data_IF_867141116744
#
_entry.id   IF_867141116744
#
_cell.length_a   1.000
_cell.length_b   1.000
_cell.length_c   1.000
_cell.angle_alpha   90.00
_cell.angle_beta   90.00
_cell.angle_gamma   90.00
#
_symmetry.space_group_name_H-M   'P 1'
#
loop_
_entity.id
_entity.type
_entity.pdbx_description
1 polymer ?
#
# COMPACT_ATOMS: atom_id res chain seq x y z
N UNK A 1 -4.16 -19.14 -15.54
CA UNK A 1 -4.28 -19.14 -14.02
C UNK A 1 -3.22 -18.15 -13.67
N UNK A 2 -2.20 -18.47 -13.31
CA UNK A 2 -0.72 -17.63 -12.73
C UNK A 2 -0.94 -16.12 -13.08
N UNK A 3 -1.05 -16.10 -14.00
CA UNK A 3 -1.17 -14.35 -14.49
C UNK A 3 -2.37 -13.85 -14.00
N UNK A 4 -3.42 -14.44 -14.16
CA UNK A 4 -4.94 -13.41 -13.77
C UNK A 4 -4.31 -13.30 -12.27
N UNK A 5 -4.54 -14.57 -11.44
CA UNK A 5 -3.66 -14.27 -10.10
C UNK A 5 -2.58 -13.34 -9.66
N UNK A 6 -1.82 -13.47 -10.26
CA UNK A 6 -0.68 -11.98 -10.41
C UNK A 6 -1.38 -10.62 -10.43
N UNK A 7 -2.45 -10.60 -11.70
CA UNK A 7 -3.17 -9.50 -12.11
C UNK A 7 -4.23 -9.19 -10.75
N UNK A 8 -4.69 -10.43 -10.02
CA UNK A 8 -5.77 -9.68 -9.06
C UNK A 8 -4.86 -9.35 -8.16
N UNK A 9 -3.93 -9.74 -7.43
CA UNK A 9 -2.85 -9.44 -6.19
C UNK A 9 -2.38 -7.84 -6.56
N UNK A 10 -1.93 -7.36 -7.92
CA UNK A 10 -1.39 -6.51 -8.45
C UNK A 10 -2.90 -5.12 -7.90
N UNK A 11 -4.13 -5.55 -7.97
CA UNK A 11 -4.85 -5.05 -8.23
C UNK A 11 -5.59 -4.58 -6.91
N UNK A 12 -5.10 -5.61 -5.76
CA UNK A 12 -5.57 -5.69 -4.58
C UNK A 12 -4.34 -4.86 -4.11
N UNK A 13 -3.11 -4.79 -4.07
CA UNK A 13 -2.09 -3.92 -3.86
C UNK A 13 -2.32 -2.48 -3.81
N UNK A 14 -2.87 -2.05 -5.15
CA UNK A 14 -3.25 -0.80 -5.97
C UNK A 14 -4.20 0.26 -4.66
N UNK A 15 -5.24 -1.01 -4.99
CA UNK A 15 -6.53 -0.69 -4.19
C UNK A 15 -6.15 -0.15 -2.45
N UNK A 16 -5.45 -1.12 -1.61
CA UNK A 16 -4.79 -1.06 -0.35
C UNK A 16 -4.07 0.50 -0.86
N UNK A 17 -3.13 0.66 -1.17
CA UNK A 17 -2.30 1.99 -1.25
C UNK A 17 -3.05 3.26 -1.61
N UNK A 18 -3.76 3.07 -2.34
CA UNK A 18 -4.46 4.44 -2.62
C UNK A 18 -5.76 4.81 -1.03
N UNK A 19 -6.21 3.86 -0.94
CA UNK A 19 -6.80 3.85 0.27
C UNK A 19 -6.45 3.96 1.54
N UNK A 20 -5.18 3.43 1.62
CA UNK A 20 -4.44 4.12 2.78
C UNK A 20 -4.09 5.76 2.63
N UNK A 21 -3.33 5.71 1.43
CA UNK A 21 -3.07 7.26 1.62
C UNK A 21 -3.99 8.49 1.73
N UNK A 22 -5.58 8.03 1.50
CA UNK A 22 -6.64 8.99 1.59
C UNK A 22 -6.88 8.90 2.98
N UNK A 23 -6.81 7.98 3.54
CA UNK A 23 -6.81 7.40 4.89
C UNK A 23 -5.80 8.07 5.82
N UNK A 24 -4.42 8.49 5.62
CA UNK A 24 -3.45 9.36 6.28
C UNK A 24 -3.95 10.43 6.28
N UNK A 25 -4.79 11.27 5.46
CA UNK A 25 -5.79 12.56 5.44
C UNK A 25 -6.05 12.72 6.77
N UNK A 26 -7.06 11.58 6.79
CA UNK A 26 -8.23 11.72 7.86
C UNK A 26 -7.47 11.24 9.63
N UNK A 27 -6.44 10.67 9.55
CA UNK A 27 -5.60 10.27 10.51
C UNK A 27 -5.19 11.23 11.21
N UNK A 28 -4.45 12.32 10.33
CA UNK A 28 -3.68 13.46 10.44
C UNK A 28 -4.63 14.86 10.49
N UNK A 29 -6.00 14.75 10.10
CA UNK A 29 -6.46 15.91 10.41
C UNK A 29 -7.13 16.69 11.58
N UNK A 30 -7.56 15.75 12.59
CA UNK A 30 -7.34 15.72 14.13
C UNK A 30 -6.22 16.88 14.92
N UNK A 31 -4.94 16.51 14.50
CA UNK A 31 -3.71 16.86 15.06
C UNK A 31 -3.59 17.99 14.37
N UNK A 32 -3.21 18.20 12.83
CA UNK A 32 -2.48 19.29 12.05
C UNK A 32 -3.46 19.65 10.94
N UNK A 33 -4.94 19.40 11.10
CA UNK A 33 -5.91 19.84 10.86
C UNK A 33 -6.13 19.38 9.16
N UNK A 34 -6.69 20.39 8.14
CA UNK A 34 -6.64 19.60 6.48
C UNK A 34 -6.31 20.31 5.63
N UNK A 35 -5.08 20.93 5.84
CA UNK A 35 -4.04 22.41 4.87
C UNK A 35 -3.92 20.95 3.98
N UNK A 36 -3.19 22.46 3.01
CA UNK A 36 -1.95 22.14 1.85
C UNK A 36 -1.12 21.35 2.30
N UNK A 37 -0.65 21.45 3.54
CA UNK A 37 0.92 21.38 4.53
C UNK A 37 0.63 19.72 4.31
N UNK A 38 -0.12 19.50 5.36
CA UNK A 38 -0.83 18.07 5.55
C UNK A 38 -0.72 16.77 4.37
N UNK A 39 -1.87 18.07 3.19
CA UNK A 39 -1.38 17.44 1.92
C UNK A 39 -0.66 16.49 1.73
N UNK A 40 0.12 17.77 1.21
CA UNK A 40 1.22 17.74 0.53
C UNK A 40 2.61 16.75 1.57
N UNK A 41 2.55 16.33 2.80
CA UNK A 41 3.39 15.38 3.60
C UNK A 41 2.73 14.43 3.02
N UNK A 42 1.87 13.85 3.39
CA UNK A 42 0.92 12.40 2.73
C UNK A 42 1.56 11.89 1.57
N UNK A 43 1.19 12.73 0.26
CA UNK A 43 1.46 12.79 -1.05
C UNK A 43 3.05 12.45 -0.90
N UNK A 44 4.12 13.37 -0.68
CA UNK A 44 5.40 13.23 -0.67
C UNK A 44 5.54 11.92 -0.07
N UNK A 45 5.27 11.62 1.25
CA UNK A 45 5.84 10.74 1.83
C UNK A 45 5.33 9.43 1.19
N UNK A 46 4.22 8.91 0.94
CA UNK A 46 3.98 7.79 -0.27
C UNK A 46 3.97 7.73 -1.24
N UNK A 47 4.73 9.17 -2.07
CA UNK A 47 5.79 8.75 -3.63
C UNK A 47 6.72 8.72 -3.23
N UNK A 48 7.50 9.01 -2.25
CA UNK A 48 9.16 8.65 -1.98
C UNK A 48 9.03 7.36 -1.29
N UNK A 49 7.77 6.61 -0.75
CA UNK A 49 7.82 5.28 -0.16
C UNK A 49 7.59 4.47 -1.20
N UNK A 50 7.11 4.72 -2.15
CA UNK A 50 6.78 3.96 -3.15
C UNK A 50 7.99 3.96 -4.24
N UNK A 51 8.35 4.53 -4.33
CA UNK A 51 9.74 4.95 -5.27
C UNK A 51 10.71 3.54 -4.77
N UNK A 52 11.40 3.97 -3.23
CA UNK A 52 11.96 2.78 -2.88
C UNK A 52 11.73 1.72 -2.85
N UNK A 53 10.38 1.62 -2.61
CA UNK A 53 9.30 0.19 -3.03
C UNK A 53 9.69 -0.47 -4.20
N UNK A 54 9.40 0.42 -5.21
CA UNK A 54 10.43 -0.38 -6.36
C UNK A 54 11.42 -0.40 -6.63
N UNK A 55 12.55 0.10 -5.98
CA UNK A 55 13.84 -0.14 -6.30
C UNK A 55 13.59 -1.23 -5.38
N UNK A 56 13.54 -1.76 -4.13
CA UNK A 56 13.73 -2.72 -3.23
C UNK A 56 13.17 -3.53 -3.87
N UNK A 57 11.43 -4.04 -4.76
CA UNK A 57 10.86 -5.15 -4.77
C UNK A 57 11.48 -5.00 -6.24
N UNK A 58 12.10 -4.76 -7.19
CA UNK A 58 13.06 -4.69 -8.67
C UNK A 58 14.09 -5.42 -7.99
N UNK A 59 14.86 -5.22 -7.07
CA UNK A 59 15.88 -6.49 -6.70
C UNK A 59 15.71 -7.71 -5.71
N UNK A 60 14.57 -7.40 -5.09
CA UNK A 60 14.20 -8.74 -4.54
C UNK A 60 13.17 -9.67 -5.16
N UNK A 61 13.03 -9.22 -6.43
CA UNK A 61 12.66 -10.07 -7.41
C UNK A 61 13.54 -10.84 -8.02
N UNK A 62 14.86 -10.32 -8.92
CA UNK A 62 15.64 -10.97 -9.55
C UNK A 62 16.01 -12.37 -8.37
N UNK A 63 15.77 -12.41 -7.00
CA UNK A 63 16.45 -13.51 -6.72
C UNK A 63 15.03 -14.70 -6.61
N UNK A 64 15.25 -15.97 -7.30
CA UNK A 64 14.26 -16.73 -7.38
C UNK A 64 12.63 -16.15 -7.54
N UNK A 65 12.22 -15.64 -8.09
CA UNK A 65 10.66 -14.97 -8.03
C UNK A 65 10.00 -16.13 -7.74
N UNK A 66 8.97 -16.27 -7.04
CA UNK A 66 7.92 -17.07 -7.03
C UNK A 66 6.87 -16.61 -6.35
N UNK A 67 5.37 -16.99 -6.56
CA UNK A 67 3.97 -16.34 -6.11
C UNK A 67 4.30 -16.77 -4.70
N UNK A 68 4.80 -17.76 -3.89
CA UNK A 68 5.03 -17.31 -2.53
C UNK A 68 5.33 -16.72 -1.97
N UNK A 69 6.71 -16.39 -2.32
CA UNK A 69 7.55 -15.21 -2.33
C UNK A 69 6.81 -13.43 -2.03
N UNK A 70 5.76 -13.67 -3.27
CA UNK A 70 5.21 -12.49 -3.69
C UNK A 70 3.95 -12.46 -2.80
N UNK A 71 3.80 -13.33 -2.13
CA UNK A 71 2.40 -13.60 -0.99
C UNK A 71 3.05 -12.90 0.10
N UNK A 72 4.57 -12.91 0.63
CA UNK A 72 4.85 -12.78 1.64
C UNK A 72 4.90 -11.00 1.84
N UNK A 73 5.37 -10.17 0.72
CA UNK A 73 4.60 -9.21 0.30
C UNK A 73 3.61 -8.57 1.11
N UNK A 74 2.42 -9.24 1.12
CA UNK A 74 0.86 -8.85 1.03
C UNK A 74 1.12 -9.28 2.62
N UNK A 75 1.42 -10.51 3.70
CA UNK A 75 1.78 -10.61 4.69
C UNK A 75 2.54 -9.54 5.02
N UNK A 76 3.70 -8.90 4.67
CA UNK A 76 4.70 -8.15 5.24
C UNK A 76 3.33 -6.55 5.49
N UNK A 77 2.96 -6.32 4.47
CA UNK A 77 2.14 -5.22 4.42
C UNK A 77 1.01 -5.07 5.62
N UNK A 78 0.08 -6.52 5.83
CA UNK A 78 -0.75 -6.07 6.90
C UNK A 78 -0.30 -6.37 8.08
N UNK A 79 1.08 -7.08 8.35
CA UNK A 79 1.82 -6.85 9.38
C UNK A 79 2.16 -5.18 9.71
N UNK A 80 2.60 -4.58 8.66
CA UNK A 80 3.15 -3.43 8.71
C UNK A 80 2.07 -2.02 9.12
N UNK A 81 0.92 -2.26 8.66
CA UNK A 81 0.07 -1.92 8.29
C UNK A 81 -0.89 -1.86 9.59
N UNK A 82 -1.31 -3.21 10.61
CA UNK A 82 -2.05 -3.64 11.59
C UNK A 82 -1.41 -2.57 12.92
N UNK A 83 -0.28 -2.36 13.05
CA UNK A 83 0.60 -0.92 14.26
C UNK A 83 -0.59 0.37 13.84
N UNK A 84 -1.09 0.92 12.81
CA UNK A 84 -1.59 1.64 12.55
C UNK A 84 -3.14 2.22 13.37
N UNK A 85 -3.50 1.02 13.36
CA UNK A 85 -4.69 0.92 14.10
C UNK A 85 -4.26 0.84 15.79
N UNK A 86 -3.61 0.16 16.41
CA UNK A 86 -2.96 -0.13 17.69
C UNK A 86 -2.42 1.20 18.54
N UNK A 87 -2.00 1.77 17.70
CA UNK A 87 -0.77 2.85 18.41
C UNK A 87 -0.71 4.01 16.97
N UNK A 88 -2.01 4.12 16.11
CA UNK A 88 -1.33 5.21 15.61
C UNK A 88 -1.93 6.61 16.35
N UNK A 89 -2.81 6.38 16.89
CA UNK A 89 -3.30 7.80 18.38
C UNK A 89 -2.45 8.22 19.13
N UNK A 90 -1.66 7.17 19.66
CA UNK A 90 -0.48 7.47 20.85
C UNK A 90 0.23 7.95 20.12
N UNK A 91 1.01 8.10 18.75
CA UNK A 91 1.98 8.22 17.90
C UNK A 91 2.04 9.88 17.32
N UNK A 92 0.21 10.10 17.24
CA UNK A 92 0.16 11.46 16.58
C UNK A 92 -0.05 12.34 17.66
N UNK A 93 -0.30 12.12 19.09
CA UNK A 93 -0.33 12.85 20.23
C UNK A 93 0.99 12.89 20.61
N UNK A 94 1.93 12.19 20.73
CA UNK A 94 3.53 12.11 20.69
C UNK A 94 4.50 12.93 19.71
N UNK A 95 3.35 13.14 18.61
CA UNK A 95 4.30 13.98 17.56
C UNK A 95 3.60 15.34 17.91
N UNK A 96 2.25 15.53 18.06
CA UNK A 96 1.80 16.88 17.86
C UNK A 96 2.28 17.72 19.92
N UNK A 97 2.41 16.99 20.52
CA UNK A 97 3.11 17.59 21.54
C UNK A 97 4.61 17.75 21.28
N UNK A 98 5.18 17.85 20.59
CA UNK A 98 6.38 17.88 20.27
C UNK A 98 6.74 19.22 19.03
N UNK A 99 6.43 19.33 18.02
CA UNK A 99 5.99 19.56 16.97
C UNK A 99 4.53 20.36 16.48
N UNK A 100 4.36 21.27 17.06
CA UNK A 100 2.59 21.94 16.99
C UNK A 100 2.90 22.96 15.51
N UNK A 101 3.96 22.80 14.73
CA UNK A 101 4.22 23.16 13.70
C UNK A 101 3.44 22.23 12.47
N UNK A 102 2.09 22.27 12.02
CA UNK A 102 1.55 21.49 11.27
C UNK A 102 2.31 21.31 10.11
N UNK A 103 3.23 22.22 9.70
CA UNK A 103 3.93 21.52 7.97
C UNK A 103 5.08 20.39 8.80
N UNK A 104 5.63 20.37 10.04
CA UNK A 104 7.07 19.58 10.22
C UNK A 104 6.27 18.56 10.99
N UNK A 105 5.47 19.14 11.74
CA UNK A 105 4.21 17.57 12.68
C UNK A 105 3.83 16.83 11.62
N UNK A 106 2.89 17.31 10.59
CA UNK A 106 2.54 16.41 9.81
C UNK A 106 3.14 15.60 8.89
N UNK A 107 4.52 15.99 8.24
CA UNK A 107 4.88 15.03 7.80
C UNK A 107 6.11 14.22 8.81
N UNK A 108 6.58 14.73 9.81
CA UNK A 108 7.05 13.51 11.20
C UNK A 108 6.23 12.54 10.86
N UNK A 109 4.74 13.00 11.38
CA UNK A 109 3.79 11.81 11.62
C UNK A 109 3.49 10.90 10.62
N UNK A 110 2.94 11.85 8.84
CA UNK A 110 3.16 10.76 8.42
C UNK A 110 4.34 9.81 8.05
N UNK A 111 5.63 10.41 7.80
CA UNK A 111 6.63 9.25 7.21
C UNK A 111 6.59 8.18 8.59
N UNK A 112 6.20 8.64 9.92
CA UNK A 112 6.36 7.66 10.64
C UNK A 112 5.56 6.25 11.11
N UNK A 113 4.07 6.74 10.53
CA UNK A 113 2.99 5.83 10.51
C UNK A 113 3.28 5.18 9.30
N UNK A 114 3.44 5.71 7.57
CA UNK A 114 3.35 5.23 6.68
C UNK A 114 4.47 4.68 5.75
N UNK A 115 5.94 5.29 6.42
CA UNK A 115 6.84 4.64 5.15
C UNK A 115 6.96 3.39 5.18
N UNK A 116 7.28 2.84 6.34
CA UNK A 116 7.03 0.95 6.27
C UNK A 116 6.59 0.33 5.57
N UNK A 117 4.84 0.30 5.82
CA UNK A 117 3.77 -0.46 4.86
C UNK A 117 4.25 0.07 3.56
N UNK A 118 3.97 1.04 3.09
CA UNK A 118 4.18 1.42 1.76
C UNK A 118 5.63 1.34 0.72
N UNK A 119 6.20 1.67 1.53
CA UNK A 119 7.65 0.47 1.03
C UNK A 119 7.75 -0.73 0.61
N UNK A 120 6.73 -1.36 1.36
CA UNK A 120 6.73 -2.97 1.20
C UNK A 120 5.37 -3.14 -0.01
N UNK A 121 4.44 -2.36 0.28
CA UNK A 121 3.34 -2.28 -1.09
C UNK A 121 3.53 -1.95 -2.21
N UNK A 122 4.79 -0.96 -2.10
CA UNK A 122 5.13 -0.28 -3.43
C UNK A 122 6.11 -2.18 -4.06
N UNK A 123 7.28 -2.76 -3.09
CA UNK A 123 7.08 -3.80 -3.71
C UNK A 123 6.28 -4.69 -4.70
N UNK A 124 4.89 -4.56 -4.61
CA UNK A 124 3.88 -5.40 -4.93
C UNK A 124 4.13 -5.29 -6.84
N UNK A 125 4.54 -3.82 -7.65
CA UNK A 125 4.32 -3.58 -8.63
C UNK A 125 5.42 -4.21 -9.59
N UNK A 126 6.67 -4.14 -8.97
CA UNK A 126 8.05 -4.74 -9.92
C UNK A 126 7.73 -6.33 -9.66
N UNK A 127 7.62 -6.58 -8.47
CA UNK A 127 7.36 -8.20 -8.44
C UNK A 127 6.54 -8.86 -8.82
N UNK A 128 5.42 -8.03 -9.43
CA UNK A 128 4.51 -8.90 -10.10
C UNK A 128 4.64 -8.76 -11.94
N UNK A 129 5.12 -7.87 -12.37
CA UNK A 129 5.99 -7.26 -13.47
C UNK A 129 6.67 -8.67 -13.99
N UNK A 130 7.58 -8.73 -12.70
CA UNK A 130 8.71 -10.23 -12.84
C UNK A 130 8.30 -11.65 -12.76
N UNK A 131 7.28 -11.62 -12.43
CA UNK A 131 6.48 -13.09 -12.26
C UNK A 131 5.56 -13.47 -13.51
N UNK A 132 5.34 -12.18 -14.52
CA UNK A 132 4.33 -12.39 -15.41
C UNK A 132 5.09 -12.50 -16.75
N UNK A 133 5.94 -11.61 -16.87
CA UNK A 133 6.92 -11.74 -17.97
C UNK A 133 7.35 -13.13 -17.77
N UNK A 134 7.51 -13.32 -19.26
CA UNK A 134 8.19 -14.48 -19.32
C UNK A 134 9.06 -14.89 -20.87
N UNK A 135 9.02 -13.34 -21.43
CA UNK A 135 9.78 -13.08 -23.18
C UNK A 135 10.04 -11.75 -22.95
N UNK A 136 11.11 -11.21 -23.02
CA UNK A 136 11.54 -9.95 -23.46
C UNK A 136 10.92 -9.22 -24.36
N UNK A 137 10.34 -10.27 -25.66
CA UNK A 137 9.36 -9.38 -27.04
C UNK A 137 8.27 -8.88 -26.14
N UNK A 138 7.45 -9.30 -25.31
CA UNK A 138 6.01 -9.33 -24.87
C UNK A 138 6.34 -8.27 -23.18
N UNK A 139 7.15 -7.90 -22.68
CA UNK A 139 7.74 -7.45 -21.68
C UNK A 139 6.67 -6.20 -21.59
N UNK A 140 6.83 -5.03 -22.28
CA UNK A 140 6.16 -4.06 -22.58
C UNK A 140 5.11 -4.01 -22.50
N UNK A 141 4.16 -5.07 -23.35
CA UNK A 141 2.86 -5.64 -22.82
C UNK A 141 2.12 -6.17 -22.13
N UNK A 142 2.70 -6.87 -21.44
CA UNK A 142 2.54 -7.82 -19.89
C UNK A 142 3.06 -6.91 -19.07
N UNK A 143 3.57 -5.70 -18.81
CA UNK A 143 4.31 -4.45 -17.82
C UNK A 143 2.93 -3.47 -17.96
N UNK A 144 2.33 -3.13 -19.16
CA UNK A 144 1.11 -2.20 -19.33
C UNK A 144 0.16 -2.96 -18.90
N UNK A 145 0.11 -4.15 -19.46
CA UNK A 145 -1.01 -4.85 -18.35
C UNK A 145 -1.57 -4.35 -17.12
N UNK A 146 -0.40 -4.91 -15.94
CA UNK A 146 -0.34 -5.04 -15.29
C UNK A 146 -0.25 -3.75 -14.24
N UNK A 147 0.51 -2.75 -14.99
CA UNK A 147 0.27 -1.50 -14.57
C UNK A 147 -0.90 -0.46 -14.87
N UNK A 148 -1.73 -0.64 -15.67
CA UNK A 148 -3.39 -0.75 -16.09
C UNK A 148 -3.66 -1.60 -15.06
N UNK A 149 -3.81 -2.69 -14.81
CA UNK A 149 -4.75 -3.46 -13.48
C UNK A 149 -4.21 -2.86 -12.50
N UNK A 150 -3.06 -2.61 -11.76
CA UNK A 150 -2.74 -1.89 -10.45
C UNK A 150 -3.62 -0.57 -10.20
N UNK A 151 -3.24 0.33 -11.47
CA UNK A 151 -4.11 1.69 -11.33
C UNK A 151 -5.30 1.69 -11.09
N UNK A 152 -6.59 1.02 -11.75
CA UNK A 152 -7.65 0.87 -11.80
C UNK A 152 -7.82 0.07 -10.33
N UNK A 153 -7.27 -0.33 -9.66
CA UNK A 153 -7.62 -0.94 -7.95
C UNK A 153 -7.44 0.26 -7.60
N UNK A 154 -5.87 0.68 -7.65
CA UNK A 154 -5.78 2.25 -7.06
C UNK A 154 -7.25 3.32 -7.72
N UNK A 155 -7.36 3.49 -8.58
CA UNK A 155 -9.16 4.45 -8.85
C UNK A 155 -9.81 3.69 -8.34
N UNK A 156 -10.08 2.57 -8.04
CA UNK A 156 -11.13 1.88 -7.22
C UNK A 156 -11.24 1.96 -5.98
N UNK A 157 -10.18 1.49 -5.05
CA UNK A 157 -9.50 1.82 -4.04
C UNK A 157 -10.04 3.45 -2.93
N UNK A 158 -9.30 4.31 -4.35
CA UNK A 158 -9.66 6.01 -4.03
C UNK A 158 -10.97 6.35 -4.02
N UNK A 159 -11.78 5.73 -5.14
CA UNK A 159 -13.12 5.82 -5.06
C UNK A 159 -14.34 5.22 -4.01
N UNK A 160 -14.05 3.60 -3.51
CA UNK A 160 -14.15 3.26 -2.83
C UNK A 160 -14.60 4.37 -1.33
N UNK A 161 -12.95 4.40 -1.16
CA UNK A 161 -12.63 4.38 0.36
C UNK A 161 -13.55 6.44 0.43
N UNK A 162 -13.25 7.34 -0.54
CA UNK A 162 -13.49 8.47 -0.68
C UNK A 162 -15.26 9.06 -0.37
N UNK A 163 -15.98 7.48 -1.34
CA UNK A 163 -17.60 8.06 -1.46
C UNK A 163 -18.11 7.31 -0.35
N UNK A 164 -17.62 5.74 0.03
CA UNK A 164 -17.88 4.95 0.43
C UNK A 164 -17.69 4.60 2.06
N UNK A 165 -16.63 4.05 1.87
CA UNK A 165 -15.97 3.53 3.45
C UNK A 165 -16.19 4.66 4.39
N UNK A 166 -15.64 5.80 4.29
CA UNK A 166 -15.27 6.78 5.14
C UNK A 166 -17.01 7.43 5.59
N UNK A 167 -17.84 6.88 4.83
CA UNK A 167 -19.15 7.37 5.47
C UNK A 167 -19.74 6.41 6.17
N UNK A 168 -19.85 5.28 6.76
CA UNK A 168 -20.56 4.05 6.90
C UNK A 168 -19.56 3.48 8.07
N UNK A 169 -18.42 4.09 7.98
CA UNK A 169 -17.32 3.06 8.72
C UNK A 169 -16.29 4.05 9.20
N UNK A 170 -15.90 3.64 10.88
CA UNK A 170 -14.51 4.60 11.84
C UNK A 170 -13.51 4.24 10.91
N UNK A 171 -12.42 5.05 10.79
CA UNK A 171 -10.90 5.24 10.27
C UNK A 171 -10.55 3.75 10.63
N UNK A 172 -10.62 3.37 12.09
CA UNK A 172 -9.54 2.21 12.64
C UNK A 172 -10.23 0.96 12.10
N UNK A 173 -11.70 0.79 11.72
CA UNK A 173 -12.67 -0.40 10.69
C UNK A 173 -12.29 -0.78 9.40
N UNK A 174 -11.99 0.57 8.77
CA UNK A 174 -11.30 0.66 7.65
C UNK A 174 -9.99 0.09 7.66
N UNK A 175 -9.27 0.18 8.38
CA UNK A 175 -7.55 0.09 8.68
C UNK A 175 -7.47 -1.75 8.43
N UNK A 176 -8.68 -2.14 9.48
CA UNK A 176 -8.72 -3.55 9.82
C UNK A 176 -9.31 -3.99 8.71
N UNK A 177 -9.89 -3.75 7.82
CA UNK A 177 -10.47 -4.46 6.44
C UNK A 177 -9.40 -3.95 5.33
N UNK A 178 -8.79 -3.07 5.48
CA UNK A 178 -7.13 -3.49 4.11
C UNK A 178 -6.29 -4.41 4.81
N UNK A 179 -6.33 -4.08 6.37
CA UNK A 179 -5.49 -5.30 6.82
C UNK A 179 -5.54 -6.62 6.23
N UNK A 180 -6.93 -6.89 6.76
CA UNK A 180 -7.84 -8.35 6.09
C UNK A 180 -7.45 -8.53 5.04
N UNK A 181 -7.63 -7.57 3.82
CA UNK A 181 -7.93 -7.88 2.78
C UNK A 181 -6.61 -7.86 2.01
N UNK A 182 -5.44 -7.80 2.50
CA UNK A 182 -3.82 -7.99 2.07
C UNK A 182 -3.27 -9.23 2.65
N UNK A 183 -3.95 -9.48 3.90
CA UNK A 183 -3.78 -10.75 4.67
C UNK A 183 -4.77 -11.83 3.48
N UNK A 184 -5.87 -11.73 2.96
CA UNK A 184 -6.49 -12.68 1.93
C UNK A 184 -5.96 -12.54 0.78
N UNK A 185 -5.50 -11.70 0.13
CA UNK A 185 -4.53 -11.33 -0.84
C UNK A 185 -3.29 -12.37 -0.87
N UNK A 186 -2.45 -12.13 0.37
CA UNK A 186 -1.62 -13.10 1.19
C UNK A 186 -1.68 -14.30 0.63
N UNK A 187 -2.69 -14.79 1.21
CA UNK A 187 -3.43 -16.36 1.36
C UNK A 187 -3.67 -16.95 -0.05
N UNK A 188 -4.32 -16.11 -0.56
CA UNK A 188 -4.98 -16.71 -2.16
C UNK A 188 -3.58 -16.62 -3.53
N UNK A 189 -2.51 -15.65 -3.04
CA UNK A 189 -1.24 -16.20 -3.66
C UNK A 189 -0.56 -17.13 -2.95
N UNK A 190 -0.61 -17.60 -1.81
CA UNK A 190 0.57 -18.30 -0.98
C UNK A 190 0.48 -20.25 -1.76
N UNK A 191 -1.39 -20.08 -1.67
CA UNK A 191 -1.80 -21.46 -2.04
C UNK A 191 -1.91 -21.73 -3.53
N UNK A 192 -2.30 -20.45 -4.55
CA UNK A 192 -1.94 -20.66 -5.84
C UNK A 192 -0.71 -20.91 -6.16
N UNK A 193 0.46 -20.45 -5.40
CA UNK A 193 2.05 -20.66 -5.73
C UNK A 193 2.60 -22.60 -5.40
N UNK A 194 1.37 -23.55 -4.33
CA UNK A 194 1.85 -24.54 -3.90
C UNK A 194 0.88 -25.57 -4.73
N UNK A 195 0.52 -25.21 -6.17
CA UNK A 195 -0.26 -26.29 -6.89
C UNK A 195 0.69 -26.62 -8.03
N UNK A 196 2.16 -26.83 -7.60
CA UNK A 196 3.10 -27.52 -8.80
C UNK A 196 3.85 -28.36 -8.10
#
# INVERSE_FOLDING_TARGET
MRRSVVGFLAFGGGFVVMALELLGGRVLAPYFGNSIYVWGSIITVFMLSLALGYLVGGYASMRSPSLQRFSLLFFAGAVLTYPLVLYGDALMRWVFDRIEDPRYGSLVAAAALFVLPTIVLGMISPYAVRLAVSDAERSGHVAGTLYFVSTLGSALGTLATSFYLVLWFEINTILDLLTAALIACGVIGYFAGRGR
#
